data_IF_647268296757
#
_entry.id   IF_647268296757
#
_cell.length_a   1.000
_cell.length_b   1.000
_cell.length_c   1.000
_cell.angle_alpha   90.00
_cell.angle_beta   90.00
_cell.angle_gamma   90.00
#
_symmetry.space_group_name_H-M   'P 1'
#
loop_
_entity.id
_entity.type
_entity.pdbx_description
1 polymer ?
#
# COMPACT_ATOMS: atom_id res chain seq x y z
N UNK A 1 -34.83 -19.41 23.60
CA UNK A 1 -33.80 -18.64 22.15
C UNK A 1 -32.62 -18.49 23.27
N UNK A 2 -31.55 -19.07 23.07
CA UNK A 2 -30.40 -19.06 23.54
C UNK A 2 -29.28 -17.77 22.56
N UNK A 3 -29.59 -17.01 23.16
CA UNK A 3 -28.31 -15.59 21.92
C UNK A 3 -26.77 -16.12 22.31
N UNK A 4 -26.09 -16.88 20.92
CA UNK A 4 -24.92 -16.73 21.00
C UNK A 4 -24.31 -15.44 20.61
N UNK A 5 -22.54 -15.40 21.73
CA UNK A 5 -22.45 -14.62 21.72
C UNK A 5 -21.13 -14.31 20.60
N UNK A 6 -21.51 -13.02 19.85
CA UNK A 6 -20.65 -12.72 19.16
C UNK A 6 -19.24 -12.94 18.90
N UNK A 7 -18.91 -13.46 17.24
CA UNK A 7 -17.44 -13.37 17.49
C UNK A 7 -16.48 -12.45 16.94
N UNK A 8 -15.75 -12.50 18.28
CA UNK A 8 -14.67 -10.97 17.96
C UNK A 8 -13.81 -11.57 16.42
N UNK A 9 -13.43 -10.74 15.90
CA UNK A 9 -12.20 -10.62 14.54
C UNK A 9 -11.55 -11.30 14.57
N UNK A 10 -11.35 -12.51 13.90
CA UNK A 10 -9.61 -13.02 14.17
C UNK A 10 -9.26 -12.19 13.53
N UNK A 11 -8.75 -10.96 13.39
CA UNK A 11 -8.08 -9.93 12.34
C UNK A 11 -6.38 -9.96 13.08
N UNK A 12 -7.11 -10.30 14.02
CA UNK A 12 -4.97 -9.96 14.65
C UNK A 12 -3.86 -10.73 14.84
N UNK A 13 -4.45 -11.89 13.95
CA UNK A 13 -3.78 -13.35 13.75
C UNK A 13 -2.53 -12.80 12.65
N UNK A 14 -3.05 -12.72 11.32
CA UNK A 14 -2.38 -12.38 10.21
C UNK A 14 -1.03 -11.38 10.08
N UNK A 15 -1.17 -10.22 10.80
CA UNK A 15 -0.43 -9.15 10.45
C UNK A 15 1.09 -9.26 11.04
N UNK A 16 0.43 -10.37 12.46
CA UNK A 16 1.99 -10.60 12.95
C UNK A 16 2.95 -11.22 12.99
N UNK A 17 2.85 -11.67 11.66
CA UNK A 17 4.01 -12.80 11.07
C UNK A 17 5.35 -12.31 10.80
N UNK A 18 5.86 -10.89 11.00
CA UNK A 18 6.86 -10.84 10.31
C UNK A 18 7.83 -9.99 11.05
N UNK A 19 7.86 -10.09 12.23
CA UNK A 19 8.91 -9.57 13.44
C UNK A 19 9.56 -10.82 13.87
N UNK A 20 11.27 -11.03 13.77
CA UNK A 20 11.62 -12.14 14.17
C UNK A 20 11.82 -12.24 16.16
N UNK A 21 11.16 -13.61 16.29
CA UNK A 21 11.26 -13.89 17.73
C UNK A 21 12.62 -13.99 17.89
N UNK A 22 13.06 -12.80 19.02
CA UNK A 22 14.41 -13.37 19.83
C UNK A 22 13.79 -14.05 21.42
N UNK A 23 13.37 -15.69 21.13
CA UNK A 23 13.09 -16.24 22.25
C UNK A 23 13.99 -16.66 23.45
N UNK A 24 15.32 -16.42 23.24
CA UNK A 24 16.54 -16.74 23.74
C UNK A 24 16.25 -15.11 25.09
N UNK A 25 15.83 -13.84 25.20
CA UNK A 25 15.83 -13.06 26.14
C UNK A 25 14.92 -12.81 27.00
N UNK A 26 13.66 -13.46 27.23
CA UNK A 26 12.68 -13.12 27.85
C UNK A 26 12.03 -12.08 27.99
N UNK A 27 11.96 -11.30 26.52
CA UNK A 27 11.11 -10.40 25.46
C UNK A 27 10.04 -10.55 25.18
N UNK A 28 8.91 -10.01 25.33
CA UNK A 28 7.73 -10.87 25.19
C UNK A 28 6.99 -9.30 24.35
N UNK A 29 6.26 -9.76 23.35
CA UNK A 29 5.70 -9.25 21.89
C UNK A 29 4.96 -8.99 22.44
N UNK A 30 4.36 -7.80 22.09
CA UNK A 30 2.48 -7.23 22.44
C UNK A 30 2.07 -6.34 21.01
N UNK A 31 0.93 -6.15 21.75
CA UNK A 31 0.39 -5.02 20.38
C UNK A 31 -0.92 -4.52 20.49
N UNK A 32 -1.25 -3.23 21.12
CA UNK A 32 -2.22 -2.76 22.11
C UNK A 32 -2.60 -1.56 20.78
N UNK A 33 -3.81 -0.64 21.21
CA UNK A 33 -4.28 0.24 20.84
C UNK A 33 -3.43 1.79 21.79
N UNK A 34 -3.37 2.63 20.76
CA UNK A 34 -2.85 3.76 21.48
C UNK A 34 -4.06 4.55 21.95
N UNK A 35 -4.51 4.07 22.85
CA UNK A 35 -5.51 4.94 24.17
C UNK A 35 -5.54 4.58 25.51
N UNK A 36 -5.97 5.82 25.60
CA UNK A 36 -5.99 6.04 27.32
C UNK A 36 -6.54 4.63 28.03
N UNK A 37 -7.73 3.83 27.51
CA UNK A 37 -8.16 2.12 27.63
C UNK A 37 -6.86 0.96 27.74
N UNK A 38 -5.60 1.17 27.09
CA UNK A 38 -4.44 0.26 26.99
C UNK A 38 -4.63 -0.92 26.63
N UNK A 39 -6.26 -1.04 25.92
CA UNK A 39 -6.63 -2.26 25.38
C UNK A 39 -4.92 -3.10 24.80
N UNK A 40 -5.00 -4.44 25.45
CA UNK A 40 -3.71 -5.19 24.95
C UNK A 40 -4.41 -5.84 24.11
N UNK A 41 -4.31 -5.97 22.47
CA UNK A 41 -4.65 -6.60 21.67
C UNK A 41 -4.31 -8.17 21.28
N UNK A 42 -3.04 -8.08 21.04
CA UNK A 42 -2.21 -8.94 21.78
C UNK A 42 -0.85 -9.04 22.07
N UNK A 43 -0.51 -10.30 22.89
CA UNK A 43 0.57 -10.47 24.23
C UNK A 43 1.22 -12.18 23.44
N UNK A 44 2.37 -11.70 23.98
CA UNK A 44 2.98 -12.94 23.69
C UNK A 44 2.85 -14.42 24.52
N UNK A 45 2.43 -15.25 24.17
CA UNK A 45 1.83 -16.44 25.15
C UNK A 45 2.82 -16.36 26.06
N UNK A 46 4.09 -16.91 25.80
CA UNK A 46 5.05 -16.69 27.05
C UNK A 46 5.00 -15.66 28.26
N UNK A 47 4.02 -14.60 28.01
CA UNK A 47 3.85 -13.99 29.35
C UNK A 47 3.62 -14.52 30.88
N UNK A 48 2.63 -15.86 30.39
CA UNK A 48 2.20 -16.41 31.90
C UNK A 48 3.58 -16.52 32.70
N UNK A 49 4.93 -16.88 32.22
CA UNK A 49 5.82 -17.20 33.03
C UNK A 49 6.21 -16.16 33.95
N UNK A 50 5.83 -14.70 33.34
CA UNK A 50 6.53 -13.58 34.14
C UNK A 50 4.71 -12.84 34.64
N UNK A 51 3.73 -13.23 33.91
CA UNK A 51 2.45 -12.40 34.57
C UNK A 51 2.02 -13.12 35.87
N UNK A 52 2.13 -14.55 35.47
CA UNK A 52 1.27 -15.61 36.14
C UNK A 52 -0.10 -16.05 35.80
N UNK A 53 -0.12 -15.27 34.43
CA UNK A 53 -1.78 -15.19 34.12
C UNK A 53 -1.62 -15.51 32.73
N UNK A 54 -2.59 -16.84 31.74
CA UNK A 54 -2.11 -16.37 30.16
C UNK A 54 -2.52 -15.29 29.85
N UNK A 55 -2.26 -15.09 28.54
CA UNK A 55 -2.31 -13.82 27.58
C UNK A 55 -3.62 -13.49 27.07
N UNK A 56 -4.65 -14.51 27.37
CA UNK A 56 -6.09 -14.99 26.84
C UNK A 56 -6.57 -13.47 27.46
N UNK A 57 -6.15 -14.42 28.94
CA UNK A 57 -6.83 -13.37 30.03
C UNK A 57 -6.53 -11.74 29.95
N UNK A 58 -5.20 -11.30 29.89
CA UNK A 58 -5.19 -9.99 29.42
C UNK A 58 -5.37 -9.19 28.48
N UNK A 59 -5.32 -10.09 27.04
CA UNK A 59 -5.63 -9.29 26.10
C UNK A 59 -7.09 -9.94 26.02
N UNK A 60 -7.97 -8.27 26.41
CA UNK A 60 -9.17 -7.54 25.46
C UNK A 60 -9.66 -6.39 25.44
N UNK A 61 -10.33 -6.45 24.56
CA UNK A 61 -10.90 -4.74 24.23
C UNK A 61 -11.53 -4.04 25.29
N UNK A 62 -12.57 -4.87 25.89
CA UNK A 62 -13.67 -4.34 27.28
C UNK A 62 -12.90 -4.78 28.46
N UNK A 63 -12.67 -3.64 29.25
CA UNK A 63 -12.59 -3.94 30.95
C UNK A 63 -10.82 -3.58 30.73
N UNK A 64 -10.34 -3.57 29.67
CA UNK A 64 -8.55 -3.62 29.39
C UNK A 64 -7.66 -4.65 30.83
N UNK A 65 -8.09 -5.66 30.78
CA UNK A 65 -7.22 -6.64 31.74
C UNK A 65 -5.99 -6.27 32.30
N UNK A 66 -5.19 -6.04 31.11
CA UNK A 66 -3.67 -5.43 31.25
C UNK A 66 -3.52 -3.97 31.89
N UNK A 67 -4.67 -3.11 31.48
CA UNK A 67 -4.47 -2.08 32.29
C UNK A 67 -5.00 -1.89 33.87
N UNK A 68 -5.25 -2.91 34.11
CA UNK A 68 -5.38 -2.96 35.59
C UNK A 68 -4.58 -3.26 36.69
N UNK A 69 -3.54 -3.90 35.98
CA UNK A 69 -2.57 -4.26 36.79
C UNK A 69 -1.91 -2.90 36.65
N UNK A 70 -1.71 -1.81 36.46
CA UNK A 70 -1.29 -0.60 37.05
C UNK A 70 -1.86 0.72 37.85
N UNK A 71 -1.48 1.34 38.25
CA UNK A 71 -2.08 2.27 38.74
C UNK A 71 -2.92 3.12 38.05
N UNK A 72 -3.82 3.71 38.11
CA UNK A 72 -4.36 4.36 37.34
C UNK A 72 -4.00 6.21 37.15
N UNK A 73 -3.13 5.86 38.38
CA UNK A 73 -2.09 7.58 37.93
C UNK A 73 -0.75 7.33 37.26
N UNK A 74 0.13 6.50 37.29
CA UNK A 74 0.49 5.55 36.61
C UNK A 74 0.49 5.67 34.83
N UNK A 75 -0.52 5.20 35.07
CA UNK A 75 -1.44 4.54 33.40
C UNK A 75 -1.68 6.37 32.60
N UNK A 76 -1.80 7.61 33.07
CA UNK A 76 -2.11 8.38 32.53
C UNK A 76 -0.38 9.46 32.28
N UNK A 77 0.39 9.25 33.28
CA UNK A 77 2.25 9.73 32.92
C UNK A 77 2.36 9.51 32.31
N UNK A 78 2.13 7.81 32.22
CA UNK A 78 3.37 7.13 30.99
C UNK A 78 2.33 7.26 29.61
N UNK A 79 0.97 7.29 29.33
CA UNK A 79 0.65 7.44 28.16
C UNK A 79 0.80 8.94 27.80
N UNK A 80 1.09 9.67 28.79
CA UNK A 80 1.33 10.99 28.40
C UNK A 80 2.98 11.20 27.65
N UNK A 81 3.64 10.62 28.32
CA UNK A 81 5.43 10.59 28.00
C UNK A 81 5.39 9.53 26.77
N UNK A 82 4.78 8.66 26.17
CA UNK A 82 4.70 8.35 25.30
C UNK A 82 4.11 8.87 24.40
N UNK A 83 3.17 9.81 24.20
CA UNK A 83 2.76 10.58 23.13
C UNK A 83 3.80 11.61 22.88
N UNK A 84 4.31 12.13 24.45
CA UNK A 84 5.22 13.28 24.00
C UNK A 84 6.43 12.43 23.07
N UNK A 85 6.77 11.14 23.45
CA UNK A 85 8.35 10.71 22.58
C UNK A 85 7.82 10.27 21.01
N UNK A 86 6.23 10.35 20.61
CA UNK A 86 5.54 10.21 19.33
C UNK A 86 5.74 11.07 18.77
N UNK A 87 5.92 12.20 18.97
CA UNK A 87 5.63 13.56 18.28
C UNK A 87 7.24 13.91 18.03
N UNK A 88 8.01 13.84 18.20
CA UNK A 88 9.17 13.68 17.19
C UNK A 88 9.77 12.37 16.68
N UNK A 89 9.68 11.52 17.20
CA UNK A 89 9.90 9.87 16.66
C UNK A 89 8.32 8.75 16.93
N UNK A 90 8.46 7.80 15.57
CA UNK A 90 7.95 6.84 15.60
C UNK A 90 7.65 5.96 16.79
N UNK A 91 9.32 6.23 17.32
CA UNK A 91 9.63 4.96 18.39
C UNK A 91 9.46 5.70 19.65
N UNK A 92 9.37 4.72 20.82
CA UNK A 92 9.50 5.22 22.30
C UNK A 92 9.72 4.28 23.25
N UNK A 93 10.48 4.64 24.68
CA UNK A 93 10.82 4.16 25.48
C UNK A 93 10.25 4.21 26.65
N UNK A 94 9.87 3.54 27.27
CA UNK A 94 9.26 3.94 28.48
C UNK A 94 9.35 2.32 29.86
N UNK A 95 9.30 3.01 30.95
CA UNK A 95 9.77 2.39 32.06
C UNK A 95 7.95 2.34 33.24
N UNK A 96 7.59 1.17 33.13
CA UNK A 96 6.51 1.13 34.56
C UNK A 96 6.03 -0.31 35.19
N UNK A 97 6.16 0.02 36.55
CA UNK A 97 5.71 -0.96 37.14
C UNK A 97 3.94 -1.75 37.22
N UNK A 98 4.14 -3.28 36.67
CA UNK A 98 2.61 -4.00 37.43
C UNK A 98 2.59 -4.62 38.17
N UNK A 99 1.14 -4.71 38.72
CA UNK A 99 1.37 -5.64 39.66
C UNK A 99 0.64 -6.87 39.15
N UNK A 100 1.33 -7.89 38.74
CA UNK A 100 0.87 -8.93 38.72
C UNK A 100 0.60 -10.03 40.01
N UNK A 101 0.17 -11.07 39.72
CA UNK A 101 -0.65 -12.34 40.41
C UNK A 101 1.09 -12.75 41.16
N UNK A 102 2.41 -12.48 40.58
CA UNK A 102 3.63 -13.07 40.73
C UNK A 102 4.47 -12.29 42.09
N UNK A 103 3.69 -10.70 42.00
CA UNK A 103 4.49 -9.62 42.33
C UNK A 103 4.50 -8.49 41.57
N UNK A 104 5.41 -7.22 41.72
CA UNK A 104 5.33 -6.21 41.33
C UNK A 104 6.44 -6.94 40.27
N UNK A 105 6.19 -6.03 39.02
CA UNK A 105 7.19 -6.81 37.63
C UNK A 105 7.37 -5.24 37.23
N UNK A 106 8.47 -4.91 37.25
CA UNK A 106 9.10 -4.24 36.56
C UNK A 106 9.45 -4.24 35.06
N UNK A 107 9.10 -3.07 34.05
CA UNK A 107 9.19 -3.26 32.58
C UNK A 107 9.77 -2.47 31.92
N UNK A 108 10.72 -2.16 30.63
CA UNK A 108 10.78 -1.69 30.00
C UNK A 108 10.13 -1.84 28.65
N UNK A 109 8.77 -1.51 28.38
CA UNK A 109 8.57 -1.20 26.92
C UNK A 109 9.17 -0.35 25.94
N UNK A 110 9.48 -1.03 24.92
CA UNK A 110 10.28 -0.58 23.85
C UNK A 110 8.85 -0.56 22.63
N UNK A 111 8.61 0.45 22.13
CA UNK A 111 7.53 0.39 20.71
C UNK A 111 7.35 1.19 19.78
N UNK A 112 6.69 0.80 18.64
CA UNK A 112 6.48 1.86 17.45
C UNK A 112 5.08 2.39 17.80
N UNK A 113 4.19 3.10 16.93
CA UNK A 113 3.42 3.79 16.79
C UNK A 113 2.93 3.46 15.27
N UNK A 114 2.11 2.57 15.28
CA UNK A 114 1.72 2.76 13.94
C UNK A 114 0.17 3.47 13.70
N UNK A 115 -0.31 3.33 12.43
CA UNK A 115 -1.93 3.49 12.35
C UNK A 115 -2.76 2.46 11.16
N UNK A 116 -3.88 2.27 11.34
CA UNK A 116 -4.38 1.02 10.16
C UNK A 116 -6.15 1.67 10.60
N UNK A 117 -6.78 1.61 9.56
CA UNK A 117 -8.33 2.03 9.39
C UNK A 117 -8.21 3.16 10.64
N UNK A 118 -7.74 4.33 10.34
CA UNK A 118 -8.08 5.34 11.40
C UNK A 118 -7.99 5.41 12.85
N UNK A 119 -7.14 4.27 13.04
CA UNK A 119 -7.29 4.20 14.50
C UNK A 119 -5.60 4.17 14.53
N UNK A 120 -4.78 4.38 15.79
CA UNK A 120 -3.46 4.72 16.40
C UNK A 120 -3.16 3.17 16.79
N UNK A 121 -1.99 1.99 16.89
CA UNK A 121 -1.80 0.84 17.67
C UNK A 121 -0.36 1.38 17.92
N UNK A 122 0.20 0.52 18.89
CA UNK A 122 1.54 0.46 19.53
C UNK A 122 1.68 -0.76 19.33
N UNK A 123 2.83 -1.08 19.16
CA UNK A 123 3.68 -2.60 18.99
C UNK A 123 4.95 -2.16 19.40
N UNK A 124 5.27 -3.71 20.37
CA UNK A 124 7.09 -3.53 20.38
C UNK A 124 7.07 -4.61 21.49
N UNK A 125 8.08 -4.53 22.08
CA UNK A 125 8.61 -5.36 23.16
C UNK A 125 8.29 -4.85 24.54
N UNK A 126 8.14 -6.26 25.70
CA UNK A 126 7.87 -5.62 27.05
C UNK A 126 9.01 -6.45 27.66
N UNK A 127 10.29 -5.83 27.86
CA UNK A 127 11.72 -6.69 28.73
C UNK A 127 11.63 -6.15 30.35
N UNK A 128 11.28 -7.47 30.77
CA UNK A 128 11.43 -7.47 32.43
C UNK A 128 12.50 -6.93 33.09
N UNK A 129 12.63 -6.08 33.65
CA UNK A 129 14.37 -5.40 34.60
C UNK A 129 14.04 -6.33 35.93
N UNK A 130 14.97 -6.66 36.39
CA UNK A 130 15.16 -7.09 37.77
C UNK A 130 15.22 -5.58 38.67
N UNK A 131 15.03 -5.44 39.75
CA UNK A 131 15.18 -4.43 40.77
C UNK A 131 16.39 -4.93 41.58
N UNK A 132 17.66 -3.83 41.00
CA UNK A 132 19.55 -4.59 41.28
C UNK A 132 19.12 -3.24 42.55
N UNK A 133 18.10 -3.70 43.46
CA UNK A 133 17.84 -3.09 45.19
C UNK A 133 18.03 -4.13 46.03
N UNK A 134 18.76 -5.14 46.48
CA UNK A 134 19.25 -5.45 47.28
C UNK A 134 20.33 -6.39 47.48
N UNK A 135 21.58 -6.77 47.43
CA UNK A 135 22.92 -7.46 47.42
C UNK A 135 23.67 -6.44 46.82
N UNK A 136 25.03 -6.12 47.52
CA UNK A 136 26.48 -5.74 47.45
C UNK A 136 27.27 -7.29 46.48
N UNK A 137 27.48 -7.24 45.47
CA UNK A 137 28.39 -8.12 44.81
C UNK A 137 27.74 -9.59 43.98
N UNK A 138 27.66 -9.31 42.89
CA UNK A 138 29.22 -9.11 41.69
C UNK A 138 28.05 -7.67 40.60
N UNK A 139 27.97 -6.66 40.72
CA UNK A 139 27.62 -5.98 40.00
C UNK A 139 27.70 -5.73 38.38
N UNK A 140 29.23 -5.81 38.17
CA UNK A 140 29.40 -4.90 36.60
C UNK A 140 28.92 -6.08 35.78
N UNK A 141 29.05 -6.90 35.86
CA UNK A 141 29.02 -8.16 34.75
C UNK A 141 27.02 -8.07 34.24
N UNK A 142 26.27 -8.32 34.91
CA UNK A 142 25.14 -8.25 34.90
C UNK A 142 24.58 -6.99 34.29
N UNK A 143 24.47 -5.99 34.65
CA UNK A 143 24.87 -4.60 34.00
C UNK A 143 25.24 -4.51 33.05
N UNK A 144 26.51 -4.86 33.00
CA UNK A 144 26.75 -4.51 31.06
C UNK A 144 26.01 -5.78 30.02
N UNK A 145 25.60 -6.71 30.62
CA UNK A 145 24.84 -7.73 29.83
C UNK A 145 23.85 -7.07 29.91
N UNK A 146 23.25 -6.51 30.64
CA UNK A 146 21.55 -5.53 30.22
C UNK A 146 22.06 -4.84 29.63
N UNK A 147 23.07 -3.64 29.54
CA UNK A 147 23.36 -2.46 29.11
C UNK A 147 23.39 -2.88 27.46
N UNK A 148 24.46 -4.27 27.24
CA UNK A 148 24.74 -4.86 26.16
C UNK A 148 23.25 -5.48 25.26
N UNK A 149 22.67 -5.82 26.05
CA UNK A 149 21.07 -6.47 25.39
C UNK A 149 20.32 -5.25 24.74
N UNK A 150 19.85 -4.14 25.41
CA UNK A 150 19.22 -2.95 25.11
C UNK A 150 20.01 -2.16 23.72
N UNK A 151 21.34 -2.35 23.85
CA UNK A 151 22.19 -1.58 22.56
C UNK A 151 21.84 -2.37 21.44
N UNK A 152 21.62 -3.79 21.68
CA UNK A 152 22.09 -4.40 20.53
C UNK A 152 20.29 -4.40 19.87
N UNK A 153 19.60 -4.06 21.11
CA UNK A 153 18.01 -4.32 20.46
C UNK A 153 17.45 -2.67 19.64
N UNK A 154 18.13 -1.58 20.42
CA UNK A 154 18.20 -0.44 20.05
C UNK A 154 19.07 -0.43 18.56
N UNK A 155 20.09 -1.39 18.29
CA UNK A 155 20.68 -1.38 16.90
C UNK A 155 19.78 -1.73 16.11
N UNK A 156 19.03 -3.21 16.34
CA UNK A 156 18.29 -3.91 15.28
C UNK A 156 16.94 -2.95 15.25
N UNK A 157 16.67 -2.25 15.79
CA UNK A 157 15.34 -1.55 15.54
C UNK A 157 16.06 -0.03 14.44
N UNK A 158 17.22 0.56 15.11
CA UNK A 158 18.03 1.60 13.99
C UNK A 158 17.99 0.68 12.32
N UNK A 159 18.86 -0.31 12.64
CA UNK A 159 19.07 -0.93 11.41
C UNK A 159 17.54 -1.13 10.53
N UNK A 160 16.74 -1.52 11.10
CA UNK A 160 15.02 -2.33 10.57
C UNK A 160 14.89 -0.85 9.79
N UNK A 161 14.72 0.39 10.87
CA UNK A 161 14.19 1.72 10.42
C UNK A 161 14.66 2.32 9.02
N UNK A 162 16.77 2.09 9.24
CA UNK A 162 17.70 2.70 8.35
C UNK A 162 17.20 1.85 6.81
N UNK A 163 16.81 0.16 7.10
CA UNK A 163 16.51 -0.18 6.03
C UNK A 163 14.98 -0.02 5.07
N UNK A 164 14.57 0.15 6.07
CA UNK A 164 12.80 1.08 5.63
C UNK A 164 13.10 1.90 4.69
N UNK A 165 13.97 2.92 5.28
CA UNK A 165 14.10 4.58 4.38
C UNK A 165 14.87 3.95 3.54
N UNK A 166 16.33 3.03 3.13
CA UNK A 166 16.50 2.90 1.86
C UNK A 166 16.08 2.15 0.90
N UNK A 167 14.78 1.70 1.36
CA UNK A 167 13.96 1.02 0.54
C UNK A 167 12.85 2.10 -0.27
N UNK A 168 12.31 2.41 0.50
CA UNK A 168 11.62 3.47 0.25
C UNK A 168 12.27 4.50 -0.69
N UNK A 169 13.87 5.36 -0.32
CA UNK A 169 14.46 5.93 -1.27
C UNK A 169 14.82 5.24 -2.49
N UNK A 170 15.14 4.10 -2.69
CA UNK A 170 15.11 2.94 -3.58
C UNK A 170 13.58 3.01 -4.92
N UNK A 171 12.75 3.25 -4.12
CA UNK A 171 11.64 2.95 -4.72
C UNK A 171 11.15 4.65 -5.26
N UNK A 172 11.24 5.25 -4.79
CA UNK A 172 10.94 6.85 -5.56
C UNK A 172 11.79 6.69 -5.84
N UNK A 173 13.38 6.85 -6.10
CA UNK A 173 14.13 6.68 -7.12
C UNK A 173 14.29 6.32 -8.65
N UNK A 174 13.67 4.64 -8.16
CA UNK A 174 12.89 3.87 -9.65
C UNK A 174 11.68 4.09 -9.96
N UNK A 175 10.70 5.03 -8.96
CA UNK A 175 9.51 5.67 -9.73
C UNK A 175 10.14 7.29 -10.81
N UNK A 176 11.00 7.94 -10.19
CA UNK A 176 11.26 9.30 -10.79
C UNK A 176 11.98 8.40 -12.51
N UNK A 177 13.18 7.34 -12.15
CA UNK A 177 14.00 6.89 -13.34
C UNK A 177 12.78 6.47 -14.38
N UNK A 178 11.90 5.82 -14.25
CA UNK A 178 10.50 5.44 -15.29
C UNK A 178 9.58 6.31 -15.75
N UNK A 179 9.72 7.87 -14.89
CA UNK A 179 8.83 9.12 -15.51
C UNK A 179 9.48 9.59 -16.51
N UNK A 180 11.44 9.54 -16.17
CA UNK A 180 11.88 10.08 -17.00
C UNK A 180 11.53 8.82 -18.35
N UNK A 181 12.38 8.12 -18.25
CA UNK A 181 12.60 7.03 -19.10
C UNK A 181 11.05 7.06 -20.45
N UNK A 182 9.57 7.48 -19.76
CA UNK A 182 8.69 7.38 -20.40
C UNK A 182 9.01 9.32 -20.99
N UNK A 183 9.48 9.70 -20.43
CA UNK A 183 9.24 11.66 -20.87
C UNK A 183 9.82 11.16 -22.25
N UNK A 184 11.12 10.64 -22.07
CA UNK A 184 12.58 10.50 -23.51
C UNK A 184 12.31 9.55 -24.44
N UNK A 185 11.70 8.89 -24.06
CA UNK A 185 11.23 7.48 -25.32
C UNK A 185 10.70 8.12 -26.40
N UNK A 186 11.71 7.98 -27.08
CA UNK A 186 11.01 8.40 -28.88
C UNK A 186 10.59 7.34 -29.64
N UNK A 187 8.91 7.09 -29.29
CA UNK A 187 7.93 6.20 -29.46
C UNK A 187 8.24 5.76 -31.05
N UNK A 188 8.61 4.65 -31.24
CA UNK A 188 8.48 4.12 -32.89
C UNK A 188 7.21 4.46 -33.32
N UNK A 189 7.02 5.05 -34.45
CA UNK A 189 5.77 5.46 -35.31
C UNK A 189 4.57 4.49 -35.25
N UNK A 190 4.71 3.45 -35.11
CA UNK A 190 3.80 2.10 -35.60
C UNK A 190 3.51 1.39 -34.31
N UNK A 191 3.96 1.75 -33.04
CA UNK A 191 3.93 0.91 -31.78
C UNK A 191 4.28 1.90 -30.75
N UNK A 192 4.13 2.92 -30.83
CA UNK A 192 4.01 3.49 -29.80
C UNK A 192 3.56 3.13 -28.66
N UNK A 193 2.31 3.42 -28.64
CA UNK A 193 0.96 2.89 -27.28
C UNK A 193 1.61 1.75 -26.61
N UNK A 194 1.78 0.59 -27.69
CA UNK A 194 2.04 -0.74 -26.97
C UNK A 194 3.42 -0.92 -26.65
N UNK A 195 4.50 -0.36 -26.88
CA UNK A 195 5.82 0.01 -26.17
C UNK A 195 5.63 0.61 -24.80
N UNK A 196 4.25 1.63 -24.83
CA UNK A 196 4.73 2.50 -23.91
C UNK A 196 3.56 1.64 -22.37
N UNK A 197 2.98 0.99 -23.34
CA UNK A 197 2.32 0.30 -22.03
C UNK A 197 2.94 -1.26 -21.67
N UNK A 198 3.90 -1.72 -22.78
CA UNK A 198 4.90 -3.02 -22.16
C UNK A 198 5.53 -2.27 -21.29
N UNK A 199 6.25 -0.82 -20.89
CA UNK A 199 7.64 -0.70 -20.49
C UNK A 199 6.61 -0.58 -18.91
N UNK A 200 5.12 0.05 -18.96
CA UNK A 200 4.79 0.59 -17.80
C UNK A 200 4.03 -0.47 -17.09
N UNK A 201 3.56 -1.79 -17.54
CA UNK A 201 3.46 -3.04 -16.86
C UNK A 201 4.53 -3.81 -16.28
N UNK A 202 5.34 -3.96 -16.84
CA UNK A 202 6.61 -4.43 -16.78
C UNK A 202 7.50 -3.75 -15.22
N UNK A 203 7.55 -2.55 -15.39
CA UNK A 203 8.12 -1.50 -14.65
C UNK A 203 7.51 -1.67 -13.26
N UNK A 204 6.58 -1.47 -13.32
CA UNK A 204 5.38 -1.21 -12.34
C UNK A 204 4.93 -2.39 -11.61
N UNK A 205 5.48 -3.94 -12.00
CA UNK A 205 5.56 -4.99 -11.47
C UNK A 205 6.31 -5.09 -10.63
N UNK A 206 7.83 -4.32 -11.03
CA UNK A 206 9.20 -4.41 -10.11
C UNK A 206 9.28 -3.61 -9.50
N UNK A 207 8.66 -2.21 -9.89
CA UNK A 207 8.59 -1.19 -8.80
C UNK A 207 7.87 -1.12 -7.47
N UNK A 208 6.65 -1.96 -7.40
CA UNK A 208 5.61 -1.98 -6.43
C UNK A 208 6.11 -3.40 -5.92
N UNK A 209 6.74 -4.69 -6.45
CA UNK A 209 7.32 -5.71 -6.47
C UNK A 209 5.61 -7.10 -6.03
N UNK A 210 5.12 -6.59 -7.12
CA UNK A 210 3.58 -7.45 -6.94
C UNK A 210 3.54 -8.47 -8.34
N UNK A 211 2.71 -9.20 -8.51
CA UNK A 211 2.70 -10.27 -9.32
C UNK A 211 2.37 -9.78 -10.62
N UNK A 212 1.21 -8.81 -10.76
CA UNK A 212 0.52 -8.67 -12.00
C UNK A 212 0.74 -6.98 -11.64
N UNK A 213 0.58 -6.60 -13.81
CA UNK A 213 0.18 -5.26 -14.28
C UNK A 213 -0.30 -5.55 -15.09
N UNK A 214 -1.43 -4.95 -15.39
CA UNK A 214 -2.26 -4.46 -16.99
C UNK A 214 -2.56 -2.63 -17.33
N UNK A 215 -2.59 -3.16 -18.30
CA UNK A 215 -3.08 -1.48 -18.78
C UNK A 215 -4.51 -2.18 -19.67
N UNK A 216 -5.81 -1.28 -19.61
CA UNK A 216 -7.08 -1.52 -20.29
C UNK A 216 -7.21 -0.30 -20.62
N UNK A 217 -7.96 -0.20 -21.85
CA UNK A 217 -8.58 0.84 -22.77
C UNK A 217 -10.39 0.63 -22.74
N UNK A 218 -10.75 1.85 -22.05
CA UNK A 218 -12.42 1.74 -21.42
C UNK A 218 -13.27 2.18 -22.75
N UNK A 219 -13.54 1.37 -23.64
CA UNK A 219 -14.80 1.66 -24.61
C UNK A 219 -16.00 1.21 -24.35
N UNK A 220 -16.61 2.81 -24.04
CA UNK A 220 -18.39 2.14 -23.23
C UNK A 220 -18.07 1.41 -21.84
N UNK A 221 -18.35 0.14 -21.57
CA UNK A 221 -18.46 -0.67 -20.62
C UNK A 221 -17.33 -1.78 -20.20
N UNK A 222 -16.90 -1.90 -21.51
CA UNK A 222 -15.91 -3.05 -21.61
C UNK A 222 -14.46 -2.27 -21.95
N UNK A 223 -13.58 -3.54 -21.16
CA UNK A 223 -12.57 -2.93 -21.35
C UNK A 223 -11.35 -4.26 -22.20
N UNK A 224 -10.88 -3.16 -23.00
CA UNK A 224 -9.58 -4.01 -23.90
C UNK A 224 -8.66 -3.96 -23.58
N UNK A 225 -7.86 -5.27 -23.43
CA UNK A 225 -6.44 -5.16 -23.07
C UNK A 225 -5.67 -4.66 -24.00
N UNK A 226 -4.28 -3.90 -23.06
CA UNK A 226 -3.72 -3.01 -23.84
C UNK A 226 -2.10 -4.17 -24.02
N UNK A 227 -1.74 -4.44 -22.50
CA UNK A 227 -1.12 -4.73 -22.59
C UNK A 227 -0.92 -5.60 -20.85
N UNK A 228 -0.55 -6.73 -20.42
CA UNK A 228 -0.63 -7.52 -18.95
C UNK A 228 0.78 -7.93 -19.25
N UNK A 229 1.16 -7.61 -17.80
CA UNK A 229 2.81 -8.35 -17.57
C UNK A 229 2.11 -8.87 -15.94
N UNK A 230 3.21 -10.78 -16.36
CA UNK A 230 2.91 -10.89 -14.90
C UNK A 230 4.86 -11.94 -14.69
N UNK A 231 4.86 -11.37 -13.47
CA UNK A 231 5.65 -11.43 -12.45
C UNK A 231 6.37 -13.14 -12.51
N UNK A 232 5.51 -13.88 -12.41
CA UNK A 232 5.57 -15.52 -12.16
C UNK A 232 6.44 -16.05 -13.73
N UNK A 233 6.00 -15.39 -14.71
CA UNK A 233 6.75 -15.49 -16.32
C UNK A 233 7.67 -15.00 -16.85
N UNK A 234 7.72 -13.63 -15.95
CA UNK A 234 8.77 -12.63 -16.74
C UNK A 234 8.37 -12.00 -18.04
N UNK A 235 6.81 -12.48 -18.39
CA UNK A 235 6.31 -11.99 -19.71
C UNK A 235 4.73 -11.44 -19.58
N UNK A 236 4.89 -10.71 -21.01
CA UNK A 236 3.62 -10.26 -21.52
C UNK A 236 2.49 -11.30 -21.70
N UNK A 237 1.33 -11.44 -21.40
CA UNK A 237 0.19 -12.42 -21.54
C UNK A 237 -0.75 -11.65 -22.28
N UNK A 238 -1.42 -12.51 -22.94
CA UNK A 238 -2.76 -12.03 -23.95
C UNK A 238 -3.56 -11.82 -22.42
N UNK A 239 -4.68 -11.29 -23.04
CA UNK A 239 -5.66 -11.01 -21.68
C UNK A 239 -7.14 -10.70 -22.59
N UNK A 240 -8.03 -11.09 -22.51
CA UNK A 240 -9.53 -11.64 -22.72
C UNK A 240 -10.29 -10.26 -22.64
N UNK A 241 -11.32 -9.69 -23.61
CA UNK A 241 -11.99 -8.38 -23.56
C UNK A 241 -12.84 -8.92 -22.33
N UNK A 242 -12.88 -7.72 -21.26
CA UNK A 242 -13.47 -7.85 -20.07
C UNK A 242 -14.67 -7.18 -20.33
N UNK A 243 -16.29 -7.49 -19.89
CA UNK A 243 -17.56 -6.70 -19.85
C UNK A 243 -17.57 -5.92 -18.55
N UNK A 244 -16.71 -5.03 -17.94
CA UNK A 244 -17.31 -4.36 -16.78
C UNK A 244 -18.80 -3.94 -16.50
N UNK A 245 -19.65 -4.05 -17.55
CA UNK A 245 -20.82 -3.52 -17.36
C UNK A 245 -21.93 -3.99 -16.14
N UNK A 246 -21.51 -5.21 -15.57
CA UNK A 246 -21.80 -5.99 -14.56
C UNK A 246 -21.66 -5.82 -12.96
N UNK A 247 -20.74 -5.14 -13.37
CA UNK A 247 -20.16 -4.32 -12.08
C UNK A 247 -19.81 -2.74 -12.15
N UNK A 248 -21.18 -2.33 -11.92
CA UNK A 248 -21.81 -0.84 -11.31
C UNK A 248 -20.50 -0.29 -10.47
N UNK A 249 -20.47 -0.93 -9.37
CA UNK A 249 -19.63 0.15 -8.21
C UNK A 249 -18.52 -0.12 -8.35
N UNK A 250 -17.27 -0.65 -8.97
CA UNK A 250 -16.45 -0.61 -9.90
C UNK A 250 -16.12 0.30 -10.89
N UNK A 251 -17.42 0.50 -11.71
CA UNK A 251 -16.77 1.63 -12.96
C UNK A 251 -17.57 2.69 -12.26
N UNK A 252 -18.46 3.01 -10.87
CA UNK A 252 -18.83 4.08 -10.38
C UNK A 252 -17.69 4.97 -9.71
N UNK A 253 -17.01 3.35 -8.64
CA UNK A 253 -15.42 3.97 -8.20
C UNK A 253 -14.69 4.81 -9.25
N UNK A 254 -14.37 3.43 -10.46
CA UNK A 254 -13.37 4.13 -11.53
C UNK A 254 -13.54 5.77 -12.19
N UNK A 255 -14.61 5.50 -11.62
CA UNK A 255 -15.25 7.31 -12.72
C UNK A 255 -14.95 8.60 -11.83
N UNK A 256 -15.39 8.11 -10.31
CA UNK A 256 -15.58 8.81 -8.93
C UNK A 256 -14.28 9.28 -8.74
N UNK A 257 -13.30 8.00 -8.53
CA UNK A 257 -12.34 8.27 -7.59
C UNK A 257 -11.14 8.43 -8.71
N UNK A 258 -9.69 9.17 -8.19
CA UNK A 258 -8.74 8.82 -9.43
C UNK A 258 -7.92 7.29 -8.75
N UNK A 259 -8.53 6.75 -7.90
CA UNK A 259 -7.72 5.40 -7.53
C UNK A 259 -8.19 4.62 -6.89
N UNK A 260 -8.60 3.26 -6.98
CA UNK A 260 -9.31 2.19 -6.50
C UNK A 260 -8.44 1.05 -5.27
N UNK A 261 -7.98 2.01 -4.37
CA UNK A 261 -6.99 1.13 -3.63
C UNK A 261 -7.60 -0.02 -2.36
N UNK A 262 -7.63 -1.48 -3.10
CA UNK A 262 -8.46 -2.24 -2.04
C UNK A 262 -7.01 -3.11 -2.08
N UNK A 263 -6.66 -3.52 -0.32
CA UNK A 263 -5.95 -3.71 0.68
C UNK A 263 -6.49 -5.01 0.35
N UNK A 264 -7.82 -5.78 0.49
CA UNK A 264 -8.35 -7.06 -0.04
C UNK A 264 -9.59 -7.00 -1.07
N UNK A 265 -9.11 -7.29 -2.19
CA UNK A 265 -10.22 -6.95 -3.48
C UNK A 265 -11.71 -7.65 -3.17
N UNK A 266 -11.12 -9.11 -2.74
CA UNK A 266 -12.68 -9.99 -2.35
C UNK A 266 -13.68 -8.95 -1.35
N UNK A 267 -13.11 -8.10 -0.77
CA UNK A 267 -13.72 -7.83 0.89
C UNK A 267 -13.97 -6.72 0.62
N UNK A 268 -13.26 -5.94 -0.55
CA UNK A 268 -13.73 -4.10 -0.96
C UNK A 268 -15.06 -4.12 -1.51
N UNK A 269 -16.20 -3.39 -1.27
CA UNK A 269 -17.61 -3.42 -1.97
C UNK A 269 -17.43 -2.68 -3.24
N UNK A 270 -16.12 -1.88 -3.72
CA UNK A 270 -15.82 -1.47 -4.95
C UNK A 270 -15.28 -2.95 -5.98
N UNK A 271 -14.67 -3.89 -5.38
CA UNK A 271 -13.89 -4.90 -6.40
C UNK A 271 -14.45 -6.19 -6.16
N UNK A 272 -15.59 -6.46 -4.88
CA UNK A 272 -15.50 -8.11 -4.67
C UNK A 272 -16.25 -9.00 -5.68
N UNK A 273 -17.24 -8.39 -6.83
CA UNK A 273 -18.13 -8.74 -7.65
C UNK A 273 -17.19 -9.27 -8.89
N UNK A 274 -16.43 -8.03 -9.03
CA UNK A 274 -15.18 -8.23 -9.82
C UNK A 274 -14.46 -9.15 -10.00
N UNK A 275 -13.83 -9.31 -8.34
CA UNK A 275 -12.96 -10.29 -8.34
C UNK A 275 -13.56 -11.89 -8.23
N UNK A 276 -14.67 -12.05 -7.60
CA UNK A 276 -15.30 -13.06 -7.56
C UNK A 276 -15.95 -13.65 -9.13
N UNK A 277 -15.52 -12.69 -10.02
CA UNK A 277 -16.59 -13.45 -11.36
C UNK A 277 -15.36 -13.55 -12.20
N UNK A 278 -13.83 -13.36 -11.77
CA UNK A 278 -12.61 -13.55 -12.52
C UNK A 278 -12.27 -14.98 -11.58
N UNK A 279 -13.06 -15.44 -10.80
CA UNK A 279 -12.86 -17.38 -10.26
C UNK A 279 -11.72 -16.56 -8.87
N UNK A 280 -10.97 -15.75 -8.97
CA UNK A 280 -9.88 -15.34 -7.44
C UNK A 280 -10.60 -15.19 -6.10
N UNK A 281 -11.30 -16.47 -5.69
CA UNK A 281 -11.34 -16.84 -4.56
C UNK A 281 -10.27 -16.20 -3.41
N UNK A 282 -9.32 -16.15 -3.62
CA UNK A 282 -8.14 -15.76 -2.57
C UNK A 282 -7.66 -14.20 -2.10
N UNK A 283 -7.48 -14.20 -0.99
CA UNK A 283 -6.81 -12.57 -1.06
C UNK A 283 -5.86 -12.19 -1.63
N UNK A 284 -6.41 -11.28 -2.67
CA UNK A 284 -5.88 -10.34 -3.35
C UNK A 284 -5.84 -9.09 -3.27
N UNK A 285 -4.87 -7.66 -3.41
CA UNK A 285 -4.84 -6.52 -3.06
C UNK A 285 -5.18 -6.33 -4.63
N UNK A 286 -5.53 -4.99 -4.62
CA UNK A 286 -5.76 -4.43 -5.89
C UNK A 286 -6.01 -2.60 -5.66
N UNK A 287 -4.59 -2.22 -6.91
CA UNK A 287 -4.93 -1.12 -7.06
C UNK A 287 -4.96 -0.42 -8.65
N UNK A 288 -6.28 0.28 -8.67
CA UNK A 288 -6.42 0.67 -10.40
C UNK A 288 -6.38 2.55 -10.30
N UNK A 289 -5.49 2.58 -11.24
CA UNK A 289 -5.90 4.28 -11.34
C UNK A 289 -6.27 4.20 -12.95
N UNK A 290 -7.63 5.22 -12.53
CA UNK A 290 -8.41 5.22 -13.56
C UNK A 290 -7.17 6.69 -14.89
N UNK A 291 -6.97 6.01 -16.16
CA UNK A 291 -6.52 7.32 -16.97
C UNK A 291 -7.54 7.85 -17.72
N UNK A 292 -7.20 9.20 -17.48
CA UNK A 292 -8.02 10.18 -18.18
C UNK A 292 -7.79 10.99 -18.62
N UNK A 293 -8.38 11.52 -20.11
CA UNK A 293 -8.06 12.55 -20.92
C UNK A 293 -9.06 13.46 -20.94
N UNK A 294 -9.39 14.79 -20.95
CA UNK A 294 -10.25 15.71 -20.72
C UNK A 294 -11.25 15.89 -19.75
N UNK A 295 -10.92 14.51 -18.82
CA UNK A 295 -12.03 14.68 -17.33
C UNK A 295 -12.57 13.32 -17.46
N UNK A 296 -12.78 13.14 -18.74
CA UNK A 296 -13.21 11.48 -19.06
C UNK A 296 -12.37 10.19 -18.29
N UNK A 297 -12.71 9.13 -18.11
CA UNK A 297 -12.08 8.14 -18.04
C UNK A 297 -12.07 7.16 -19.32
N UNK A 298 -10.99 6.89 -19.85
CA UNK A 298 -10.89 6.25 -21.31
C UNK A 298 -9.61 5.00 -20.86
N UNK A 299 -9.15 4.02 -20.02
CA UNK A 299 -8.72 3.18 -19.18
C UNK A 299 -8.60 2.76 -17.76
N UNK A 300 -7.37 1.96 -17.63
CA UNK A 300 -7.66 1.87 -16.25
C UNK A 300 -6.00 0.97 -16.41
N UNK A 301 -5.18 1.76 -15.52
CA UNK A 301 -3.96 0.96 -15.05
C UNK A 301 -4.15 -0.07 -13.76
N UNK A 302 -4.00 -1.07 -13.77
CA UNK A 302 -4.82 -2.09 -12.77
C UNK A 302 -3.29 -2.63 -12.14
N UNK A 303 -2.92 -3.49 -10.80
CA UNK A 303 -1.53 -3.64 -10.06
C UNK A 303 -2.05 -4.98 -8.96
N UNK A 304 -1.87 -6.29 -9.41
CA UNK A 304 -2.29 -6.85 -8.90
C UNK A 304 -1.36 -7.60 -7.48
N UNK A 305 -1.35 -7.63 -6.39
CA UNK A 305 -1.09 -8.79 -5.28
C UNK A 305 -1.68 -10.11 -5.22
N UNK A 306 -2.02 -11.36 -5.77
CA UNK A 306 -2.43 -12.44 -5.57
C UNK A 306 -2.03 -13.41 -4.39
N UNK A 307 -2.63 -13.81 -3.77
CA UNK A 307 -2.76 -14.71 -2.39
C UNK A 307 -2.48 -13.58 -1.74
N UNK A 308 -2.31 -12.94 -1.11
CA UNK A 308 -2.02 -12.14 -0.02
C UNK A 308 -2.65 -10.63 -0.04
N UNK A 309 -3.48 -9.96 1.13
CA UNK A 309 -3.74 -8.87 1.42
C UNK A 309 -2.18 -7.85 1.50
N UNK A 310 -2.36 -6.53 0.76
CA UNK A 310 -1.25 -5.79 0.77
C UNK A 310 -2.00 -4.08 1.52
N UNK A 311 -1.87 -3.21 2.44
CA UNK A 311 -2.02 -2.07 2.37
C UNK A 311 -0.85 -1.08 1.44
N UNK A 312 -1.60 -0.77 0.82
CA UNK A 312 -0.99 -0.01 -0.15
C UNK A 312 -0.66 1.21 0.52
N UNK A 313 1.06 1.80 -0.15
CA UNK A 313 1.05 3.26 0.54
C UNK A 313 0.97 4.25 -0.26
N UNK A 314 0.45 5.66 0.63
CA UNK A 314 0.39 6.64 0.02
C UNK A 314 1.38 6.94 -1.05
N UNK A 315 2.64 7.29 -1.29
CA UNK A 315 3.14 7.18 -2.48
C UNK A 315 3.14 5.97 -3.56
N UNK A 316 2.82 5.02 -3.73
CA UNK A 316 2.57 3.93 -4.22
C UNK A 316 1.20 4.10 -4.97
N UNK A 317 0.03 4.52 -4.26
CA UNK A 317 -1.41 5.29 -4.78
C UNK A 317 -0.93 6.12 -5.12
N UNK A 318 -0.32 7.00 -5.26
CA UNK A 318 0.06 8.50 -5.63
C UNK A 318 0.52 8.35 -6.76
N UNK A 319 1.68 7.71 -7.19
CA UNK A 319 2.19 7.45 -8.46
C UNK A 319 2.16 6.06 -9.16
N UNK A 320 0.56 4.60 -8.93
CA UNK A 320 -0.28 4.93 -10.00
C UNK A 320 -0.74 5.65 -10.65
N UNK A 321 -1.39 7.06 -10.07
CA UNK A 321 -1.94 7.92 -10.82
C UNK A 321 -1.13 8.56 -11.44
N UNK A 322 0.18 8.36 -11.10
CA UNK A 322 1.01 9.37 -12.23
C UNK A 322 1.43 8.73 -13.29
N UNK A 323 1.47 7.54 -13.15
CA UNK A 323 1.82 6.14 -14.12
C UNK A 323 0.30 6.18 -15.28
N UNK A 324 -1.08 6.56 -15.06
CA UNK A 324 -2.12 6.61 -15.90
C UNK A 324 -1.79 8.08 -16.59
N UNK A 325 -1.69 9.06 -15.35
CA UNK A 325 -1.29 10.31 -16.20
C UNK A 325 -0.04 10.24 -17.47
N UNK A 326 0.87 9.80 -17.34
CA UNK A 326 1.79 9.47 -18.13
C UNK A 326 1.17 8.53 -19.72
N UNK A 327 0.34 7.65 -19.46
CA UNK A 327 -0.27 7.18 -20.58
C UNK A 327 -1.08 7.68 -21.09
N UNK A 328 -2.36 8.36 -20.35
CA UNK A 328 -2.86 9.35 -21.02
C UNK A 328 -2.02 10.39 -22.28
N UNK A 329 -1.30 10.79 -21.41
CA UNK A 329 -0.57 11.73 -22.59
C UNK A 329 0.61 10.81 -23.78
N UNK A 330 0.63 9.80 -23.22
CA UNK A 330 1.09 8.72 -24.75
C UNK A 330 -0.13 8.55 -25.81
N UNK A 331 -1.34 8.28 -25.12
CA UNK A 331 -2.75 7.99 -25.85
C UNK A 331 -2.91 9.48 -26.49
N UNK A 332 -2.86 10.68 -26.01
CA UNK A 332 -2.87 11.89 -26.57
C UNK A 332 -2.30 12.12 -27.70
N UNK A 333 -1.10 11.90 -27.59
CA UNK A 333 0.08 12.34 -28.55
C UNK A 333 0.25 11.25 -29.57
N UNK A 334 -0.40 9.75 -29.87
CA UNK A 334 -0.45 9.20 -30.76
C UNK A 334 -1.70 9.44 -31.60
N UNK A 335 -2.85 9.49 -30.57
CA UNK A 335 -4.17 10.25 -31.66
C UNK A 335 -4.21 11.38 -32.44
N UNK A 336 -3.12 12.56 -32.22
CA UNK A 336 -2.70 13.90 -32.61
C UNK A 336 -1.63 13.18 -33.93
N UNK A 337 -0.80 12.73 -33.14
CA UNK A 337 0.05 12.19 -34.74
C UNK A 337 -0.91 10.89 -35.83
N UNK A 338 -1.63 10.76 -35.62
CA UNK A 338 -2.67 10.02 -36.54
C UNK A 338 -3.70 10.98 -36.81
N UNK A 339 -3.93 11.94 -36.49
CA UNK A 339 -5.11 12.99 -36.76
C UNK A 339 -4.07 13.82 -38.09
N UNK A 340 -2.48 14.30 -38.04
CA UNK A 340 -2.14 14.83 -38.06
C UNK A 340 -1.82 14.45 -39.48
N UNK A 341 -1.09 13.46 -39.48
CA UNK A 341 -1.08 12.31 -40.88
C UNK A 341 -2.36 11.87 -41.76
N UNK A 342 -3.47 11.72 -41.22
CA UNK A 342 -4.12 12.23 -41.66
C UNK A 342 -4.82 12.89 -42.99
N UNK A 343 -4.50 14.23 -42.38
CA UNK A 343 -4.98 15.71 -42.80
C UNK A 343 -3.97 15.77 -43.76
N UNK A 344 -2.00 15.07 -43.40
CA UNK A 344 -1.30 15.61 -44.33
C UNK A 344 -1.77 14.43 -45.60
N UNK A 345 -1.85 13.38 -45.38
CA UNK A 345 -2.38 12.24 -46.73
C UNK A 345 -3.57 12.65 -47.55
N UNK A 346 -4.47 13.25 -46.95
CA UNK A 346 -6.05 14.05 -47.82
C UNK A 346 -5.17 15.47 -48.04
N UNK A 347 -4.08 16.49 -47.42
CA UNK A 347 -3.55 17.45 -48.47
C UNK A 347 -3.40 17.00 -49.44
N UNK A 348 -2.40 15.60 -49.48
CA UNK A 348 -1.54 15.36 -50.62
C UNK A 348 -2.20 14.50 -51.63
N UNK A 349 -3.30 14.31 -51.05
CA UNK A 349 -4.18 13.35 -52.28
C UNK A 349 -5.43 14.63 -52.86
N UNK A 350 -5.47 15.58 -52.12
CA UNK A 350 -6.09 16.62 -52.80
C UNK A 350 -4.77 17.35 -53.97
N UNK A 351 -4.06 18.09 -53.85
CA UNK A 351 -2.82 18.67 -54.30
C UNK A 351 -2.45 17.87 -55.43
N UNK A 352 -2.83 16.66 -55.54
CA UNK A 352 -1.96 15.56 -56.68
C UNK A 352 -3.33 14.99 -57.27
N UNK A 353 -4.46 15.42 -56.74
CA UNK A 353 -5.37 14.99 -57.75
C UNK A 353 -5.93 15.72 -59.08
N UNK A 354 -6.31 15.02 -60.21
CA UNK A 354 -6.33 15.76 -61.61
C UNK A 354 -7.08 16.40 -61.80
N UNK A 355 -8.44 16.13 -60.78
CA UNK A 355 -9.36 16.91 -60.74
C UNK A 355 -9.26 18.42 -59.64
N UNK A 356 -9.96 19.85 -60.66
CA UNK A 356 -10.17 21.02 -59.58
C UNK A 356 -10.77 20.55 -58.59
N UNK A 357 -10.03 21.16 -57.43
CA UNK A 357 -10.78 20.90 -56.20
C UNK A 357 -10.85 23.06 -55.75
N UNK A 358 -11.94 23.22 -55.58
CA UNK A 358 -12.09 24.74 -55.02
C UNK A 358 -12.65 24.60 -53.37
N UNK A 359 -12.28 25.13 -52.62
CA UNK A 359 -12.97 25.50 -51.08
C UNK A 359 -13.30 27.31 -50.54
N UNK A 360 -14.52 27.30 -51.03
CA UNK A 360 -14.99 28.11 -50.75
C UNK A 360 -15.74 28.86 -49.23
N UNK A 361 -15.49 29.91 -48.76
CA UNK A 361 -16.66 29.87 -47.33
C UNK A 361 -17.64 30.37 -47.94
N UNK A 362 -18.76 30.73 -46.84
CA UNK A 362 -19.82 30.98 -46.61
C UNK A 362 -20.29 32.21 -47.34
N UNK A 363 -18.91 33.19 -47.69
CA UNK A 363 -19.18 34.96 -48.03
C UNK A 363 -18.60 34.49 -49.69
N UNK A 364 -18.73 33.44 -49.77
CA UNK A 364 -17.92 33.57 -51.28
C UNK A 364 -16.45 33.83 -51.80
N UNK A 365 -15.43 33.92 -49.95
CA UNK A 365 -14.34 34.10 -50.96
C UNK A 365 -14.00 32.37 -50.89
N UNK A 366 -12.57 32.46 -51.75
CA UNK A 366 -11.87 31.18 -52.25
C UNK A 366 -10.59 30.88 -50.93
N UNK A 367 -10.79 30.28 -50.31
CA UNK A 367 -9.69 29.56 -49.01
C UNK A 367 -8.62 28.53 -49.52
N UNK A 368 -9.18 27.87 -50.75
CA UNK A 368 -7.90 27.32 -51.42
C UNK A 368 -8.20 26.64 -52.49
N UNK A 369 -7.61 26.57 -53.36
CA UNK A 369 -7.35 25.91 -54.76
C UNK A 369 -6.48 24.88 -55.26
N UNK A 370 -6.25 23.93 -55.53
CA UNK A 370 -5.41 22.71 -55.95
C UNK A 370 -4.86 23.19 -57.02
N UNK A 371 -3.66 22.48 -57.39
CA UNK A 371 -2.66 23.20 -58.40
C UNK A 371 -3.39 22.78 -60.55
N UNK A 372 -4.26 21.72 -59.87
CA UNK A 372 -5.16 21.44 -61.20
C UNK A 372 -6.73 22.39 -61.27
N UNK A 373 -6.76 23.46 -60.22
CA UNK A 373 -7.66 24.41 -60.77
C UNK A 373 -6.98 25.64 -61.75
#
# INVERSE_FOLDING_TARGET
MKSQPDAAPRLAAEVVTQLPVPSRLGMLRFERLNEASWAMLYLDPHCERQFGMPAADLCALVGSPYASLMEPRARYHLHDAIEHQLRTSHHYVVHYTLHTALGPLNLMELGEAYKQHNRHFLRGYLLAIEDSAASPSPAPVAELETQNSRLQIALALNQRTQADQLQHLERVRAQQDLILRLARHRYSQHNSLQEAAELITRSACDIYQIDGASLWNLEGNRLLPVSAFERETQAHVAQDIFDASHFPDYLEALHTSRSIDAPNASRDPRTRELVASLGRHEANAMLDAGIRIDGQVVGVLCLEQVGRTRAWQADEIAFAGELADQFAQVINNHNRRAATNALHLFQRAVEQSANAFLLVNCDGVVEYANPSF
#
